data_IF_926214823452
#
_entry.id   IF_926214823452
#
_cell.length_a   1.000
_cell.length_b   1.000
_cell.length_c   1.000
_cell.angle_alpha   90.00
_cell.angle_beta   90.00
_cell.angle_gamma   90.00
#
_symmetry.space_group_name_H-M   'P 1'
#
loop_
_entity.id
_entity.type
_entity.pdbx_description
1 polymer ?
#
# COMPACT_ATOMS: atom_id res chain seq x y z
N UNK A 1 -17.75 -16.91 6.78
CA UNK A 1 -18.18 -15.98 6.38
C UNK A 1 -18.72 -15.60 4.64
N UNK A 2 -18.00 -16.74 3.63
CA UNK A 2 -18.71 -16.77 2.44
C UNK A 2 -20.19 -16.78 2.74
N UNK A 3 -21.18 -17.81 3.39
CA UNK A 3 -22.55 -18.26 3.19
C UNK A 3 -23.29 -16.75 3.61
N UNK A 4 -23.03 -15.66 4.53
CA UNK A 4 -23.28 -14.64 4.75
C UNK A 4 -23.66 -13.55 3.56
N UNK A 5 -22.16 -13.39 3.11
CA UNK A 5 -21.99 -12.36 1.62
C UNK A 5 -23.07 -12.96 0.60
N UNK A 6 -23.27 -14.45 0.66
CA UNK A 6 -23.97 -14.95 -0.58
C UNK A 6 -25.59 -14.78 -1.03
N UNK A 7 -25.95 -14.89 1.02
CA UNK A 7 -27.26 -15.26 1.11
C UNK A 7 -27.71 -13.19 0.91
N UNK A 8 -26.95 -13.00 1.48
CA UNK A 8 -27.49 -11.33 1.37
C UNK A 8 -27.27 -10.76 0.11
N UNK A 9 -26.96 -10.50 -0.37
CA UNK A 9 -25.79 -10.33 -2.38
C UNK A 9 -25.68 -11.02 -3.18
N UNK A 10 -26.38 -12.16 -2.93
CA UNK A 10 -26.55 -13.37 -4.35
C UNK A 10 -25.33 -13.90 -4.88
N UNK A 11 -25.10 -14.56 -6.00
CA UNK A 11 -24.77 -14.91 -6.24
C UNK A 11 -23.47 -14.23 -7.55
N UNK A 12 -24.02 -13.11 -8.02
CA UNK A 12 -22.85 -12.27 -8.05
C UNK A 12 -21.74 -11.67 -7.77
N UNK A 13 -22.16 -11.26 -6.13
CA UNK A 13 -20.91 -11.38 -4.81
C UNK A 13 -19.80 -12.67 -5.51
N UNK A 14 -19.94 -13.80 -5.66
CA UNK A 14 -19.19 -14.90 -5.67
C UNK A 14 -18.13 -15.10 -6.38
N UNK A 15 -18.26 -14.39 -8.24
CA UNK A 15 -17.53 -14.15 -8.63
C UNK A 15 -16.38 -12.42 -7.82
N UNK A 16 -17.13 -11.84 -7.13
CA UNK A 16 -16.14 -10.84 -6.95
C UNK A 16 -15.77 -11.15 -5.80
N UNK A 17 -15.87 -12.31 -4.87
CA UNK A 17 -14.88 -12.70 -3.87
C UNK A 17 -13.70 -13.89 -4.31
N UNK A 18 -14.33 -14.30 -5.18
CA UNK A 18 -13.17 -15.50 -5.99
C UNK A 18 -11.81 -14.64 -6.38
N UNK A 19 -12.24 -13.36 -7.33
CA UNK A 19 -11.15 -12.65 -7.82
C UNK A 19 -10.28 -11.59 -6.61
N UNK A 20 -11.06 -11.74 -5.86
CA UNK A 20 -10.47 -10.88 -3.83
C UNK A 20 -9.59 -11.82 -3.75
N UNK A 21 -9.74 -13.34 -3.52
CA UNK A 21 -9.02 -14.35 -3.15
C UNK A 21 -7.94 -14.79 -4.27
N UNK A 22 -8.22 -14.85 -5.12
CA UNK A 22 -6.89 -14.67 -6.25
C UNK A 22 -5.80 -13.40 -6.61
N UNK A 23 -6.02 -12.02 -5.89
CA UNK A 23 -5.73 -10.61 -5.46
C UNK A 23 -4.97 -10.72 -3.94
N UNK A 24 -5.15 -12.10 -3.05
CA UNK A 24 -4.71 -11.93 -1.98
C UNK A 24 -5.08 -11.57 -0.94
N UNK A 25 -6.14 -10.58 -1.75
CA UNK A 25 -7.16 -9.33 -0.42
C UNK A 25 -7.83 -10.18 0.48
N UNK A 26 -7.96 -11.43 0.13
CA UNK A 26 -9.40 -12.10 1.50
C UNK A 26 -8.53 -13.19 0.81
N UNK A 27 -8.32 -14.32 1.80
CA UNK A 27 -7.69 -15.64 1.97
C UNK A 27 -8.12 -15.96 3.28
N UNK A 28 -8.10 -17.64 3.12
CA UNK A 28 -8.65 -18.46 4.11
C UNK A 28 -7.40 -18.64 4.92
N UNK A 29 -8.02 -18.59 6.38
CA UNK A 29 -7.15 -18.47 7.65
C UNK A 29 -5.85 -19.70 7.50
N UNK A 30 -4.44 -20.09 7.44
CA UNK A 30 -4.10 -20.85 7.46
C UNK A 30 -3.33 -21.20 6.28
N UNK A 31 -3.76 -20.37 5.33
CA UNK A 31 -2.59 -20.94 4.18
C UNK A 31 -3.79 -22.20 3.36
N UNK A 32 -4.29 -22.95 3.53
CA UNK A 32 -4.51 -24.06 3.10
C UNK A 32 -5.86 -23.73 2.02
N UNK A 33 -6.12 -23.08 1.54
CA UNK A 33 -7.12 -22.51 0.40
C UNK A 33 -6.50 -22.74 -0.90
N UNK A 34 -7.35 -23.58 -2.03
CA UNK A 34 -7.13 -23.78 -3.37
C UNK A 34 -6.64 -22.80 -4.09
N UNK A 35 -7.18 -21.19 -3.57
CA UNK A 35 -6.46 -19.83 -4.34
C UNK A 35 -5.80 -19.54 -3.63
N UNK A 36 -4.63 -19.33 -4.09
CA UNK A 36 -3.36 -18.67 -3.54
C UNK A 36 -3.39 -17.33 -4.53
N UNK A 37 -2.28 -16.25 -3.87
CA UNK A 37 -1.80 -15.12 -4.61
C UNK A 37 -0.34 -15.81 -4.86
N UNK A 38 -0.11 -15.68 -6.22
CA UNK A 38 1.16 -15.50 -6.54
C UNK A 38 2.69 -14.89 -6.20
N UNK A 39 2.01 -14.19 -4.88
CA UNK A 39 2.93 -13.25 -4.55
C UNK A 39 2.81 -13.31 -2.56
N UNK A 40 3.95 -13.41 -2.11
CA UNK A 40 4.07 -13.68 -0.67
C UNK A 40 2.62 -12.65 0.36
N UNK A 41 2.14 -13.56 0.81
CA UNK A 41 1.39 -13.20 2.21
C UNK A 41 1.88 -12.03 2.72
N UNK A 42 1.28 -10.56 2.79
CA UNK A 42 1.95 -9.75 4.03
C UNK A 42 1.71 -9.97 5.38
N UNK A 43 3.15 -10.15 5.82
CA UNK A 43 3.74 -9.89 7.35
C UNK A 43 2.71 -9.27 7.98
N UNK A 44 2.16 -8.71 8.40
CA UNK A 44 0.89 -7.17 8.71
C UNK A 44 1.50 -7.35 9.91
N UNK A 45 1.61 -8.11 10.97
CA UNK A 45 1.95 -8.00 12.66
C UNK A 45 3.66 -7.73 12.37
N UNK A 46 4.56 -8.42 12.04
CA UNK A 46 5.86 -8.18 11.54
C UNK A 46 6.20 -6.90 11.21
N UNK A 47 5.23 -6.32 10.04
CA UNK A 47 5.69 -4.87 9.40
C UNK A 47 4.93 -3.77 10.35
N UNK A 48 3.75 -3.96 10.75
CA UNK A 48 3.42 -2.93 12.33
C UNK A 48 4.54 -2.79 12.72
N UNK A 49 5.17 -3.45 13.89
CA UNK A 49 6.25 -3.66 14.64
C UNK A 49 7.09 -2.83 13.81
N UNK A 50 7.75 -3.40 12.74
CA UNK A 50 9.14 -2.94 12.03
C UNK A 50 9.56 -1.57 11.26
N UNK A 51 8.31 -1.01 11.36
CA UNK A 51 7.77 0.30 10.02
C UNK A 51 7.12 1.20 11.32
N UNK A 52 6.68 0.82 12.46
CA UNK A 52 6.15 1.44 13.61
C UNK A 52 4.61 2.21 12.99
N UNK A 53 3.58 1.13 12.26
CA UNK A 53 2.53 1.70 11.92
C UNK A 53 1.39 2.27 12.47
N UNK A 54 1.53 1.96 14.09
CA UNK A 54 0.80 2.56 15.14
C UNK A 54 1.06 3.03 15.60
N UNK A 55 1.73 4.55 15.50
CA UNK A 55 2.71 5.16 16.98
C UNK A 55 1.69 6.10 17.38
N UNK A 56 1.86 5.74 19.00
CA UNK A 56 0.86 6.17 20.41
C UNK A 56 0.22 7.32 20.28
N UNK A 57 1.31 8.09 19.78
CA UNK A 57 0.96 10.08 19.66
C UNK A 57 1.19 10.39 18.47
N UNK A 58 0.22 10.69 17.69
CA UNK A 58 -0.48 10.90 16.18
C UNK A 58 -0.99 12.47 16.34
N UNK A 59 -0.10 13.66 15.92
CA UNK A 59 -0.90 15.29 16.25
C UNK A 59 -1.47 15.02 14.41
N UNK A 60 -3.47 15.46 14.33
CA UNK A 60 -3.69 15.28 13.32
C UNK A 60 -3.84 17.16 12.80
N UNK A 61 -3.25 18.06 13.74
CA UNK A 61 -2.49 18.90 13.24
C UNK A 61 -1.17 19.47 12.76
N UNK A 62 -0.49 18.71 13.30
CA UNK A 62 0.89 19.10 13.28
C UNK A 62 1.25 17.71 12.04
N UNK A 63 1.57 17.41 10.67
CA UNK A 63 1.94 16.92 9.86
C UNK A 63 3.37 16.19 9.71
N UNK A 64 3.42 16.29 10.59
CA UNK A 64 5.44 15.91 10.74
C UNK A 64 5.60 14.72 10.47
N UNK A 65 4.40 13.75 10.90
CA UNK A 65 4.28 12.15 10.50
C UNK A 65 3.34 11.54 9.65
N UNK A 66 3.34 10.89 8.85
CA UNK A 66 2.88 10.30 7.89
C UNK A 66 1.29 9.75 8.25
N UNK A 67 1.59 9.00 9.58
CA UNK A 67 0.01 8.85 10.67
C UNK A 67 -1.16 9.33 10.82
N UNK A 68 -0.89 11.37 10.46
CA UNK A 68 -1.77 12.29 10.47
C UNK A 68 -3.18 11.75 9.36
N UNK A 69 -2.25 11.33 8.29
CA UNK A 69 -3.90 11.03 6.90
C UNK A 69 -4.51 9.93 7.53
N UNK A 70 -4.81 8.87 8.50
CA UNK A 70 -5.44 7.64 8.86
C UNK A 70 -5.53 8.24 10.46
N UNK A 71 -5.42 9.07 11.20
CA UNK A 71 -5.78 9.08 12.35
C UNK A 71 -5.52 8.41 13.35
N UNK A 72 -3.90 7.97 12.92
CA UNK A 72 -3.03 7.09 13.65
C UNK A 72 -2.08 5.63 13.33
N UNK A 73 -2.80 5.62 11.68
CA UNK A 73 -2.30 4.84 11.01
C UNK A 73 -1.09 5.28 9.54
N UNK A 74 0.24 5.03 10.25
CA UNK A 74 0.73 5.09 8.71
C UNK A 74 0.81 4.38 7.28
N UNK A 75 0.58 4.84 6.69
CA UNK A 75 0.68 3.89 5.28
C UNK A 75 1.71 2.79 5.05
N UNK A 76 1.85 1.76 4.88
CA UNK A 76 3.45 0.76 5.06
C UNK A 76 4.18 1.49 4.10
N UNK A 77 3.67 1.63 2.99
CA UNK A 77 4.06 2.24 1.37
C UNK A 77 4.68 3.41 1.96
N UNK A 78 4.09 4.44 2.67
CA UNK A 78 4.88 5.51 2.98
C UNK A 78 6.31 5.53 3.91
N UNK A 79 5.93 4.40 4.90
CA UNK A 79 7.22 4.41 6.01
C UNK A 79 8.17 3.57 5.32
N UNK A 80 7.95 2.84 3.95
CA UNK A 80 8.90 1.88 3.46
C UNK A 80 9.91 3.05 2.61
N UNK A 81 9.38 3.98 1.93
CA UNK A 81 9.63 5.39 1.11
C UNK A 81 10.60 6.28 2.09
N UNK A 82 9.84 6.65 3.42
CA UNK A 82 10.13 6.67 4.52
C UNK A 82 11.57 6.65 4.87
N UNK A 83 11.84 5.30 4.85
CA UNK A 83 13.30 4.38 5.33
C UNK A 83 14.39 4.83 3.93
N UNK A 84 13.82 4.65 2.98
CA UNK A 84 14.38 4.71 1.46
C UNK A 84 15.40 6.04 1.68
N UNK A 85 14.25 7.04 1.36
CA UNK A 85 14.71 8.36 1.42
C UNK A 85 15.91 9.20 2.44
N UNK A 86 15.64 8.56 3.90
CA UNK A 86 16.47 8.41 4.80
C UNK A 86 17.89 8.34 4.62
N UNK A 87 17.90 6.72 4.14
CA UNK A 87 19.33 6.04 3.85
C UNK A 87 19.47 6.17 2.26
N UNK A 88 19.11 7.46 1.45
CA UNK A 88 19.37 7.73 -0.01
C UNK A 88 19.04 6.69 -0.98
N UNK A 89 18.27 5.49 -0.64
CA UNK A 89 17.94 4.26 -1.23
C UNK A 89 19.50 3.54 -1.58
N UNK A 90 20.42 3.19 -0.78
CA UNK A 90 21.23 2.67 -0.44
C UNK A 90 21.00 1.46 -0.20
N UNK A 91 21.57 -0.12 -0.63
CA UNK A 91 21.04 -1.41 -0.30
C UNK A 91 19.80 -1.47 -0.73
N UNK A 92 19.12 -1.17 -1.68
CA UNK A 92 17.79 -0.99 -2.24
C UNK A 92 18.08 -1.82 -3.76
N UNK A 93 17.11 -2.63 -4.56
CA UNK A 93 17.65 -3.08 -5.65
C UNK A 93 17.47 -2.04 -7.09
N UNK A 94 18.86 -1.71 -7.26
CA UNK A 94 18.73 -1.18 -8.11
C UNK A 94 19.10 -1.61 -10.08
N UNK A 95 17.77 -1.14 -11.13
CA UNK A 95 18.16 -2.14 -12.16
C UNK A 95 19.00 -1.00 -12.69
N UNK A 96 19.61 -0.37 -12.65
CA UNK A 96 20.76 0.89 -13.36
C UNK A 96 21.74 1.39 -12.21
N UNK A 97 22.88 0.91 -12.42
CA UNK A 97 23.89 1.13 -11.40
C UNK A 97 25.14 2.55 -11.64
N UNK A 98 24.21 2.89 -12.85
CA UNK A 98 25.12 4.38 -13.14
C UNK A 98 24.72 5.67 -12.35
N UNK A 99 25.53 6.27 -12.32
CA UNK A 99 25.36 7.95 -11.87
C UNK A 99 24.39 8.95 -12.93
N UNK A 100 23.37 8.87 -12.97
CA UNK A 100 23.01 9.88 -13.69
C UNK A 100 23.12 11.49 -13.37
N UNK A 101 24.55 11.64 -13.92
CA UNK A 101 24.24 13.22 -13.54
C UNK A 101 23.47 14.09 -13.06
N UNK A 102 23.08 14.76 -11.91
CA UNK A 102 22.14 15.58 -11.92
C UNK A 102 21.75 15.95 -10.22
N UNK A 103 20.64 16.53 -10.18
CA UNK A 103 20.28 16.87 -8.18
C UNK A 103 20.17 15.67 -7.50
N UNK A 104 20.04 15.18 -6.03
CA UNK A 104 20.18 13.98 -6.10
C UNK A 104 18.70 14.06 -5.35
N UNK A 105 17.55 14.35 -5.81
CA UNK A 105 16.55 14.54 -5.81
C UNK A 105 15.65 12.85 -6.28
N UNK A 106 14.77 12.57 -5.44
CA UNK A 106 14.36 11.39 -5.96
C UNK A 106 12.74 11.43 -6.40
N UNK A 107 12.64 10.96 -7.83
CA UNK A 107 10.96 11.18 -8.44
C UNK A 107 10.37 9.41 -7.65
N UNK A 108 9.28 9.48 -7.24
CA UNK A 108 8.55 8.07 -6.77
C UNK A 108 7.55 7.82 -7.99
N UNK A 109 7.07 6.77 -8.56
CA UNK A 109 6.52 6.42 -8.92
C UNK A 109 5.43 4.84 -8.44
N UNK A 110 4.21 4.73 -8.27
CA UNK A 110 3.58 3.97 -7.69
C UNK A 110 2.62 3.38 -8.33
N UNK A 111 3.43 2.34 -8.75
CA UNK A 111 2.28 0.84 -10.21
C UNK A 111 1.33 0.58 -9.11
N UNK A 112 0.10 0.61 -9.80
CA UNK A 112 -0.96 0.08 -9.48
C UNK A 112 -1.90 1.08 -8.66
N UNK A 113 -1.88 1.90 -8.33
CA UNK A 113 -2.63 2.98 -7.68
C UNK A 113 -1.84 3.62 -6.38
N UNK A 114 -2.58 5.06 -5.97
CA UNK A 114 -1.72 5.43 -4.76
C UNK A 114 -2.90 6.10 -4.56
N UNK A 115 -3.44 6.32 -2.96
CA UNK A 115 -4.61 7.14 -2.48
C UNK A 115 -4.20 8.28 -2.15
N UNK A 116 -5.03 9.16 -2.06
CA UNK A 116 -4.08 11.00 -1.63
C UNK A 116 -3.62 11.07 -0.53
N UNK A 117 -4.00 10.26 0.82
CA UNK A 117 -3.46 10.15 1.93
C UNK A 117 -1.84 9.45 1.48
N UNK A 118 -1.57 8.83 0.78
CA UNK A 118 -0.37 7.92 0.57
C UNK A 118 0.42 9.59 -0.18
N UNK A 119 -0.39 9.27 -0.72
CA UNK A 119 0.64 10.66 -2.10
C UNK A 119 0.85 11.74 -1.23
N UNK A 120 0.48 12.37 -0.02
CA UNK A 120 0.14 13.47 1.20
C UNK A 120 1.65 13.23 1.85
N UNK A 121 1.57 11.67 2.28
CA UNK A 121 2.60 11.20 3.22
C UNK A 121 4.12 11.40 2.55
N UNK A 122 3.86 10.69 0.70
CA UNK A 122 5.32 10.91 0.01
C UNK A 122 5.77 12.01 0.20
N UNK A 123 4.53 13.32 -0.27
CA UNK A 123 5.36 15.14 -0.27
C UNK A 123 5.57 15.40 1.23
N UNK A 124 5.81 14.46 2.34
CA UNK A 124 6.41 15.11 3.31
C UNK A 124 8.11 14.21 3.16
N UNK A 125 8.16 14.01 2.27
CA UNK A 125 9.57 13.71 2.23
C UNK A 125 10.88 14.22 1.55
N UNK A 126 12.09 15.13 2.35
CA UNK A 126 12.83 16.39 2.38
C UNK A 126 13.19 15.91 0.55
N UNK A 127 13.76 14.65 0.09
CA UNK A 127 14.22 14.36 -0.45
C UNK A 127 13.52 14.17 -2.18
N UNK A 128 12.16 14.13 -2.10
CA UNK A 128 11.34 13.78 -3.07
C UNK A 128 10.70 14.49 -3.74
N UNK A 129 11.02 14.84 -5.05
CA UNK A 129 10.54 15.94 -5.74
C UNK A 129 9.28 15.53 -6.78
N UNK A 130 9.35 14.64 -6.92
CA UNK A 130 7.89 14.34 -7.94
C UNK A 130 7.41 13.11 -7.03
N UNK A 131 6.20 12.98 -7.10
CA UNK A 131 5.56 11.63 -7.06
C UNK A 131 4.55 11.29 -7.99
N UNK A 132 4.22 10.23 -8.98
CA UNK A 132 3.83 10.03 -10.00
C UNK A 132 2.72 8.66 -9.45
N UNK A 133 2.02 8.27 -10.38
CA UNK A 133 0.80 6.86 -10.08
C UNK A 133 0.56 6.54 -11.21
N UNK A 134 0.21 5.45 -11.44
CA UNK A 134 -0.83 4.92 -12.83
C UNK A 134 -2.09 5.47 -12.35
N UNK A 135 -2.46 5.39 -11.34
CA UNK A 135 -3.98 6.14 -11.21
C UNK A 135 -4.32 7.13 -9.43
N UNK A 136 -5.24 7.00 -9.30
CA UNK A 136 -5.59 7.76 -7.70
C UNK A 136 -6.64 7.15 -7.47
N UNK A 137 -6.66 6.09 -6.56
CA UNK A 137 -7.53 5.18 -6.21
C UNK A 137 -7.49 5.26 -4.98
N UNK A 138 -9.12 4.34 -4.08
CA UNK A 138 -9.84 4.55 -2.69
C UNK A 138 -9.83 3.10 -2.94
N UNK A 139 -10.45 2.71 -1.55
CA UNK A 139 -10.99 1.38 -1.37
C UNK A 139 -12.42 0.83 -1.88
N UNK A 140 -13.16 2.19 -2.31
CA UNK A 140 -14.57 1.75 -3.55
C UNK A 140 -13.68 1.61 -4.77
N UNK A 141 -12.66 2.19 -5.87
CA UNK A 141 -12.41 2.31 -6.93
C UNK A 141 -11.83 1.09 -6.93
N UNK A 142 -10.88 0.66 -5.87
CA UNK A 142 -10.18 -0.88 -6.20
C UNK A 142 -11.45 -1.73 -6.27
N UNK A 143 -12.39 -1.77 -5.13
CA UNK A 143 -13.61 -3.15 -5.35
C UNK A 143 -14.29 -3.05 -6.60
N UNK A 144 -14.60 -1.85 -6.90
CA UNK A 144 -15.20 -1.29 -8.37
C UNK A 144 -14.67 -1.47 -9.57
N UNK A 145 -13.41 -1.76 -9.49
CA UNK A 145 -12.03 -2.01 -10.66
C UNK A 145 -12.29 -3.68 -10.89
N UNK A 146 -12.36 -4.33 -9.66
CA UNK A 146 -12.61 -5.63 -10.05
C UNK A 146 -13.60 -6.39 -10.18
N UNK A 147 -14.87 -6.25 -10.09
CA UNK A 147 -16.36 -6.11 -10.50
C UNK A 147 -15.63 -6.45 -12.24
N UNK A 148 -15.39 -5.46 -12.51
CA UNK A 148 -15.66 -5.36 -14.44
C UNK A 148 -14.38 -6.32 -15.17
N UNK A 149 -13.44 -6.67 -14.42
CA UNK A 149 -12.20 -7.77 -14.82
C UNK A 149 -13.62 -9.00 -15.19
#
# INVERSE_FOLDING_TARGET
>A
MNLVILQSFGVEALNKLLKLQKMGVVRERGGSGKLTADYAPSMFPHMKKQYDLLPENVSETNTSDSAYAYSGYAPLIVRILEEGDRVRWTGWHKTFDGSIGGDDRTAVFVVGGATRAELAGIKLMPNVCLALTSSIITGNRLLDGITQI
#
